data_IF_765682974368
#
_entry.id   IF_765682974368
#
_cell.length_a   1.000
_cell.length_b   1.000
_cell.length_c   1.000
_cell.angle_alpha   90.00
_cell.angle_beta   90.00
_cell.angle_gamma   90.00
#
_symmetry.space_group_name_H-M   'P 1'
#
loop_
_entity.id
_entity.type
_entity.pdbx_description
1 polymer ?
#
# COMPACT_ATOMS: atom_id res chain seq x y z
N UNK A 1 14.53 -5.73 -6.50
CA UNK A 1 12.93 -6.26 -7.23
C UNK A 1 13.15 -7.78 -7.34
N UNK A 2 14.15 -8.39 -6.50
CA UNK A 2 13.65 -10.17 -5.66
C UNK A 2 13.12 -10.15 -4.63
N UNK A 3 12.94 -9.26 -4.04
CA UNK A 3 11.91 -9.47 -2.54
C UNK A 3 10.71 -9.15 -3.04
N UNK A 4 10.01 -8.41 -4.08
CA UNK A 4 8.51 -8.90 -3.89
C UNK A 4 8.24 -9.66 -4.46
N UNK A 5 9.00 -10.68 -5.50
CA UNK A 5 9.09 -12.19 -5.59
C UNK A 5 8.88 -12.96 -4.94
N UNK A 6 9.66 -12.71 -3.80
CA UNK A 6 9.58 -13.95 -2.88
C UNK A 6 8.74 -13.57 -2.26
N UNK A 7 7.98 -12.60 -1.87
CA UNK A 7 6.76 -11.95 -1.47
C UNK A 7 5.51 -12.84 -1.61
N UNK A 8 5.44 -12.98 -2.80
CA UNK A 8 4.12 -13.45 -3.87
C UNK A 8 4.56 -14.90 -3.37
N UNK A 9 5.80 -15.25 -2.60
CA UNK A 9 5.96 -17.02 -2.87
C UNK A 9 5.20 -17.45 -1.56
N UNK A 10 6.08 -16.45 -0.71
CA UNK A 10 6.28 -16.82 1.00
C UNK A 10 4.63 -16.81 1.26
N UNK A 11 4.01 -15.38 0.47
CA UNK A 11 2.75 -15.25 1.42
C UNK A 11 1.67 -14.96 0.15
N UNK A 12 1.36 -15.95 -0.35
CA UNK A 12 -0.06 -15.68 -1.52
C UNK A 12 -1.14 -15.13 -1.33
N UNK A 13 -2.24 -15.00 -1.39
CA UNK A 13 -3.32 -14.34 -1.02
C UNK A 13 -4.11 -14.33 -2.36
N UNK A 14 -5.55 -14.17 -2.42
CA UNK A 14 -6.38 -13.55 -3.07
C UNK A 14 -6.58 -12.62 -3.29
N UNK A 15 -6.84 -11.60 -3.79
CA UNK A 15 -6.86 -10.11 -3.75
C UNK A 15 -7.26 -9.77 -4.91
N UNK A 16 -8.25 -8.65 -5.54
CA UNK A 16 -9.10 -7.67 -6.34
C UNK A 16 -8.23 -7.05 -7.19
N UNK A 17 -7.18 -6.58 -6.13
CA UNK A 17 -6.09 -5.24 -6.46
C UNK A 17 -4.54 -5.29 -6.37
N UNK A 18 -3.61 -5.34 -7.08
CA UNK A 18 -2.43 -4.70 -6.11
C UNK A 18 -2.22 -3.57 -6.07
N UNK A 19 -1.49 -2.78 -5.28
CA UNK A 19 -0.43 -1.50 -4.87
C UNK A 19 0.28 -1.33 -4.21
N UNK A 20 0.74 -0.29 -4.50
CA UNK A 20 2.05 -0.03 -2.97
C UNK A 20 1.76 1.78 -2.85
N UNK A 21 2.20 1.86 -1.46
CA UNK A 21 2.50 2.82 -0.84
C UNK A 21 3.57 3.73 -2.03
N UNK A 22 3.30 5.10 -2.45
CA UNK A 22 4.40 5.65 -3.12
C UNK A 22 4.98 6.88 -2.49
N UNK A 23 5.85 6.53 -2.86
CA UNK A 23 7.11 5.97 -4.38
C UNK A 23 7.53 5.10 -3.89
N UNK A 24 7.92 4.52 -2.65
CA UNK A 24 9.03 3.53 -1.82
C UNK A 24 8.57 1.97 -2.30
N UNK A 25 7.10 1.65 -1.97
CA UNK A 25 6.67 0.56 -3.04
C UNK A 25 6.47 0.16 -3.91
N UNK A 26 6.44 1.08 -5.10
CA UNK A 26 6.23 1.01 -6.13
C UNK A 26 6.93 0.18 -6.99
N UNK A 27 8.61 -0.37 -6.80
CA UNK A 27 8.95 -1.75 -7.83
C UNK A 27 9.21 -2.72 -7.08
N UNK A 28 8.82 -2.69 -5.66
CA UNK A 28 8.07 -3.91 -4.97
C UNK A 28 7.13 -4.50 -5.48
N UNK A 29 5.70 -3.84 -5.90
CA UNK A 29 4.83 -3.95 -6.00
C UNK A 29 4.34 -4.46 -7.56
N UNK A 30 5.58 -3.96 -8.70
CA UNK A 30 5.52 -4.24 -9.86
C UNK A 30 6.20 -5.61 -10.13
N UNK A 31 7.31 -5.76 -9.20
CA UNK A 31 8.07 -7.57 -8.81
C UNK A 31 6.92 -8.58 -8.38
N UNK A 32 6.30 -8.09 -7.12
CA UNK A 32 5.21 -8.68 -6.75
C UNK A 32 4.07 -9.68 -8.01
N UNK A 33 3.78 -8.34 -8.61
CA UNK A 33 2.47 -8.68 -9.52
C UNK A 33 2.80 -9.76 -10.84
N UNK A 34 4.28 -9.33 -10.86
CA UNK A 34 4.96 -10.33 -11.78
C UNK A 34 4.69 -11.97 -11.61
N UNK A 35 5.22 -11.66 -10.72
CA UNK A 35 5.07 -13.48 -9.66
C UNK A 35 3.61 -14.01 -9.81
N UNK A 36 2.73 -13.07 -9.60
CA UNK A 36 1.19 -13.68 -9.30
C UNK A 36 0.50 -13.84 -10.92
N UNK A 37 1.08 -13.16 -11.61
CA UNK A 37 0.67 -13.30 -13.08
C UNK A 37 1.51 -14.45 -13.84
N UNK A 38 2.14 -14.98 -13.07
CA UNK A 38 3.20 -16.40 -13.27
C UNK A 38 1.87 -17.81 -12.73
N UNK A 39 1.35 -17.74 -11.52
CA UNK A 39 0.53 -18.39 -11.02
C UNK A 39 -0.89 -18.70 -11.05
N UNK A 40 -1.86 -17.09 -11.98
CA UNK A 40 -2.93 -17.26 -11.97
C UNK A 40 -3.10 -17.13 -13.53
N UNK A 41 -3.05 -18.11 -14.35
CA UNK A 41 -2.74 -18.10 -15.74
C UNK A 41 -4.01 -17.39 -16.01
N UNK A 42 -5.69 -17.39 -15.72
CA UNK A 42 -7.07 -17.13 -15.74
C UNK A 42 -7.10 -16.19 -14.76
N UNK A 43 -6.55 -15.57 -14.13
CA UNK A 43 -7.08 -14.80 -12.74
C UNK A 43 -6.04 -13.93 -12.61
N UNK A 44 -5.91 -12.14 -13.09
CA UNK A 44 -4.87 -11.65 -13.61
C UNK A 44 -5.53 -10.91 -12.44
N UNK A 45 -4.53 -10.44 -11.26
CA UNK A 45 -5.01 -9.59 -10.24
C UNK A 45 -4.23 -7.96 -11.06
N UNK A 46 -4.81 -6.86 -11.13
CA UNK A 46 -4.51 -5.11 -11.58
C UNK A 46 -3.50 -5.53 -10.78
N UNK A 47 -2.56 -4.74 -11.35
CA UNK A 47 -1.53 -3.36 -10.36
C UNK A 47 -2.32 -1.98 -10.61
N UNK A 48 -2.87 -1.43 -10.10
CA UNK A 48 -3.52 0.22 -9.88
C UNK A 48 -3.01 1.04 -8.53
N UNK A 49 -2.77 2.02 -8.70
CA UNK A 49 -2.62 3.04 -7.72
C UNK A 49 -4.10 3.15 -6.46
N UNK A 50 -3.51 2.49 -5.64
CA UNK A 50 -4.38 2.66 -4.70
C UNK A 50 -4.47 3.86 -3.66
N UNK A 51 -3.45 4.79 -3.77
CA UNK A 51 -3.35 6.21 -2.78
C UNK A 51 -2.81 6.90 -4.02
N UNK A 52 -3.02 8.09 -3.89
CA UNK A 52 -2.97 9.34 -4.71
C UNK A 52 -1.92 10.24 -3.60
N UNK A 53 -0.82 9.72 -3.67
CA UNK A 53 0.65 11.21 -3.37
C UNK A 53 -0.21 12.59 -3.46
N UNK A 54 0.06 13.33 -2.30
CA UNK A 54 0.06 15.07 -2.46
C UNK A 54 1.06 15.11 -2.43
N UNK A 55 1.48 15.61 -3.65
CA UNK A 55 2.72 16.29 -3.80
C UNK A 55 2.84 17.83 -2.95
N UNK A 56 2.28 18.56 -2.47
CA UNK A 56 2.29 19.66 -1.91
C UNK A 56 2.13 19.90 -0.74
N UNK A 57 1.95 18.52 -0.30
CA UNK A 57 2.80 18.45 1.36
C UNK A 57 4.13 18.36 1.96
N UNK A 58 5.03 19.28 1.38
CA UNK A 58 5.97 19.69 1.84
C UNK A 58 7.03 19.12 3.44
N UNK A 59 8.14 19.52 3.42
CA UNK A 59 8.40 19.35 4.81
C UNK A 59 7.60 20.50 5.92
N UNK A 60 6.55 19.75 7.26
CA UNK A 60 6.06 20.60 8.15
C UNK A 60 7.41 21.39 9.09
N UNK A 61 6.97 22.73 9.67
CA UNK A 61 7.51 23.08 10.77
C UNK A 61 6.90 22.06 12.05
N UNK A 62 8.17 22.11 13.23
CA UNK A 62 7.66 22.04 14.18
C UNK A 62 6.37 21.78 14.73
N UNK A 63 5.70 20.74 14.44
CA UNK A 63 4.16 20.77 15.20
C UNK A 63 4.56 20.66 15.97
N UNK A 64 3.72 21.33 16.97
CA UNK A 64 3.56 21.71 18.66
C UNK A 64 3.04 20.01 19.18
N UNK A 65 2.11 19.38 18.49
CA UNK A 65 1.11 18.08 18.67
C UNK A 65 1.31 16.98 18.17
N UNK A 66 1.19 15.46 18.85
CA UNK A 66 1.32 14.30 18.05
C UNK A 66 0.01 13.98 17.09
N UNK A 67 -0.64 14.40 17.45
CA UNK A 67 -2.02 14.52 16.86
C UNK A 67 -1.94 15.11 15.63
N UNK A 68 -1.66 16.32 14.99
CA UNK A 68 -1.58 17.17 14.29
C UNK A 68 -0.53 16.66 13.13
N UNK A 69 0.86 16.06 13.96
CA UNK A 69 1.88 15.17 13.26
C UNK A 69 1.05 13.82 12.40
N UNK A 70 -0.28 13.17 13.37
CA UNK A 70 -0.60 12.15 12.47
C UNK A 70 -1.73 12.72 11.51
N UNK A 71 -2.24 13.89 11.90
CA UNK A 71 -3.11 14.07 10.64
C UNK A 71 -2.55 14.98 9.47
N UNK A 72 -1.29 15.30 9.29
CA UNK A 72 -0.45 15.58 8.62
C UNK A 72 0.00 14.27 7.25
N UNK A 73 -0.02 13.19 8.26
CA UNK A 73 0.51 11.45 7.74
C UNK A 73 -0.80 11.29 6.68
N UNK A 74 -2.58 11.74 6.91
CA UNK A 74 -3.78 11.63 6.87
C UNK A 74 -3.19 11.97 5.15
N UNK A 75 -3.02 13.56 5.59
CA UNK A 75 -2.87 14.60 4.13
C UNK A 75 -2.35 14.40 3.50
N UNK A 76 -0.92 13.24 3.46
CA UNK A 76 0.16 13.22 2.14
C UNK A 76 -0.99 12.00 1.44
N UNK A 77 -1.94 11.16 1.87
CA UNK A 77 -2.50 10.08 1.23
C UNK A 77 -3.84 10.63 1.17
N UNK A 78 -4.36 10.19 -0.74
CA UNK A 78 -5.97 10.09 -0.70
C UNK A 78 -5.98 8.71 -1.05
N UNK A 79 -7.10 8.25 -0.90
CA UNK A 79 -7.16 6.44 -1.45
C UNK A 79 -8.35 7.11 -2.93
N UNK A 80 -7.70 5.94 -3.75
CA UNK A 80 -8.59 6.16 -5.29
C UNK A 80 -9.66 5.26 -5.22
N UNK A 81 -10.89 5.73 -4.36
CA UNK A 81 -12.01 5.05 -4.53
C UNK A 81 -12.65 4.26 -5.81
N UNK A 82 -12.31 4.38 -6.77
CA UNK A 82 -12.24 3.08 -8.27
C UNK A 82 -11.26 1.80 -7.73
N UNK A 83 -10.59 2.33 -7.38
CA UNK A 83 -9.34 1.01 -7.21
C UNK A 83 -9.90 0.28 -5.84
N UNK A 84 -10.50 0.59 -4.47
CA UNK A 84 -9.97 0.33 -3.07
C UNK A 84 -11.48 -0.08 -2.74
N UNK A 85 -12.60 0.52 -3.37
CA UNK A 85 -13.83 0.53 -2.82
C UNK A 85 -14.44 -0.75 -3.64
N UNK A 86 -15.28 -1.65 -2.43
CA UNK A 86 -15.30 -3.34 -2.60
C UNK A 86 -14.92 -4.10 -2.64
N UNK A 87 -13.73 -4.01 -2.83
CA UNK A 87 -12.47 -4.86 -3.53
C UNK A 87 -11.38 -5.43 -2.39
N UNK A 88 -10.88 -6.52 -1.91
CA UNK A 88 -9.68 -7.09 -1.56
C UNK A 88 -8.48 -6.77 -1.94
N UNK A 89 -7.70 -5.91 -1.09
CA UNK A 89 -6.39 -4.96 -1.78
C UNK A 89 -5.74 -5.40 -1.11
N UNK A 90 -4.34 -5.76 -1.65
CA UNK A 90 -2.72 -5.61 -1.14
C UNK A 90 -2.15 -4.58 -1.33
N UNK A 91 -1.71 -4.29 -0.63
CA UNK A 91 -0.92 -3.14 0.30
C UNK A 91 0.36 -3.31 -0.23
N UNK A 92 1.71 -3.22 -0.86
CA UNK A 92 3.11 -3.01 -0.57
C UNK A 92 3.56 -1.77 -0.02
N UNK A 93 4.64 -2.11 0.99
CA UNK A 93 5.76 -0.91 1.16
C UNK A 93 7.04 -1.63 1.28
N UNK A 94 7.88 -0.59 1.15
CA UNK A 94 9.16 -0.57 1.66
C UNK A 94 10.04 -1.97 2.96
N UNK A 95 9.50 -0.46 4.07
CA UNK A 95 9.74 -0.73 4.82
C UNK A 95 8.83 -0.17 6.35
N UNK A 96 8.77 -1.35 7.44
CA UNK A 96 8.06 -0.43 8.79
C UNK A 96 8.85 0.02 9.91
N UNK A 97 9.64 1.11 9.90
CA UNK A 97 10.27 1.38 10.99
C UNK A 97 9.58 1.75 12.59
N UNK A 98 8.29 2.65 12.56
CA UNK A 98 7.73 2.85 13.25
C UNK A 98 5.96 2.62 13.49
N UNK A 99 5.68 1.93 12.55
CA UNK A 99 4.19 1.90 12.21
C UNK A 99 3.38 3.22 11.82
N UNK A 100 4.00 4.43 12.53
CA UNK A 100 3.21 5.61 12.34
C UNK A 100 2.46 5.67 11.27
N UNK A 101 3.10 5.29 9.77
CA UNK A 101 2.45 5.85 8.34
C UNK A 101 1.56 4.34 7.92
N UNK A 102 1.89 3.20 8.18
CA UNK A 102 1.07 2.18 7.51
C UNK A 102 -0.41 2.07 8.50
N UNK A 103 -0.04 2.44 9.70
CA UNK A 103 -1.55 2.22 10.57
C UNK A 103 -3.05 3.54 10.40
N UNK A 104 -2.15 4.67 9.94
CA UNK A 104 -3.11 5.85 9.11
C UNK A 104 -3.88 4.97 7.72
N UNK A 105 -2.76 4.66 7.37
CA UNK A 105 -2.90 4.41 5.55
C UNK A 105 -4.04 3.27 5.47
N UNK A 106 -4.04 1.94 6.63
CA UNK A 106 -4.94 0.91 6.69
C UNK A 106 -6.05 1.92 7.28
N UNK A 107 -5.95 2.33 7.93
CA UNK A 107 -7.13 2.87 8.67
C UNK A 107 -8.11 3.97 7.02
N UNK A 108 -7.68 4.53 6.55
CA UNK A 108 -7.79 5.42 5.22
C UNK A 108 -8.10 4.57 4.62
N UNK A 109 -7.95 3.48 4.11
CA UNK A 109 -8.14 2.62 2.74
C UNK A 109 -9.82 1.77 3.13
N UNK A 110 -9.76 1.55 4.43
CA UNK A 110 -10.68 0.82 5.16
C UNK A 110 -11.77 1.85 5.20
N UNK A 111 -11.84 3.20 5.66
CA UNK A 111 -12.69 4.02 5.45
C UNK A 111 -13.35 4.46 4.12
N UNK A 112 -12.29 4.43 3.31
CA UNK A 112 -12.38 4.40 1.63
C UNK A 112 -13.22 2.80 0.81
N UNK A 113 -13.87 1.88 1.66
CA UNK A 113 -14.23 0.89 1.66
C UNK A 113 -13.42 -0.41 0.97
N UNK A 114 -12.09 -0.11 1.26
CA UNK A 114 -11.69 -1.74 1.27
C UNK A 114 -12.47 -3.10 1.98
N UNK A 115 -12.77 -4.51 1.75
CA UNK A 115 -13.15 -5.07 1.88
C UNK A 115 -11.81 -6.12 2.81
N UNK A 116 -11.27 -6.03 2.00
CA UNK A 116 -9.48 -6.67 2.81
C UNK A 116 -8.68 -5.98 2.87
N UNK A 117 -7.41 -5.54 4.07
CA UNK A 117 -6.26 -4.74 3.28
C UNK A 117 -4.94 -6.10 3.70
N UNK A 118 -4.97 -6.74 2.33
CA UNK A 118 -2.97 -7.12 2.77
C UNK A 118 -1.82 -6.57 2.66
N UNK A 119 -1.18 -6.19 4.05
CA UNK A 119 -0.25 -5.83 3.65
C UNK A 119 1.18 -6.21 3.74
N UNK A 120 2.09 -6.00 2.57
CA UNK A 120 3.15 -7.10 2.39
C UNK A 120 4.35 -5.84 2.62
N UNK A 121 5.39 -6.18 2.98
CA UNK A 121 6.64 -5.32 3.58
C UNK A 121 7.55 -6.22 2.72
N UNK A 122 8.50 -5.59 1.61
CA UNK A 122 9.56 -5.68 1.22
C UNK A 122 11.36 -5.89 2.11
N UNK A 123 10.71 -5.81 3.37
CA UNK A 123 12.22 -6.14 4.47
C UNK A 123 11.84 -6.67 5.67
N UNK A 124 12.66 -7.35 5.52
CA UNK A 124 12.38 -8.31 7.44
C UNK A 124 12.45 -7.37 8.65
N UNK A 125 11.58 -7.46 9.20
CA UNK A 125 11.68 -6.88 10.40
C UNK A 125 12.65 -6.65 11.71
#
# INVERSE_FOLDING_TARGET
MHCGRQLALEHPVEADMVGSVPESGNAAATATLKRYKSWFTDQKIPLGELLAKNSYVGRTFIQPSNRLRQLNVALKFSPILTNVKDKRIILIDDSIVRGNTVGPIIRLLRRAGAKEVHIRVASPP
#
